data_IF_202861085773
#
_entry.id   IF_202861085773
#
_cell.length_a   1.000
_cell.length_b   1.000
_cell.length_c   1.000
_cell.angle_alpha   90.00
_cell.angle_beta   90.00
_cell.angle_gamma   90.00
#
_symmetry.space_group_name_H-M   'P 1'
#
loop_
_entity.id
_entity.type
_entity.pdbx_description
1 polymer ?
#
# COMPACT_ATOMS: atom_id res chain seq x y z
N UNK A 1 19.69 13.11 -11.49
CA UNK A 1 19.93 11.89 -12.48
C UNK A 1 21.64 12.10 -12.80
N UNK A 2 22.49 11.04 -12.19
CA UNK A 2 24.15 10.79 -12.76
C UNK A 2 24.37 9.76 -13.32
N UNK A 3 24.84 10.88 -15.15
CA UNK A 3 25.08 10.15 -15.83
C UNK A 3 23.82 9.33 -16.96
N UNK A 4 22.68 9.58 -16.68
CA UNK A 4 21.80 8.83 -16.86
C UNK A 4 20.84 7.93 -15.97
N UNK A 5 21.81 7.51 -14.62
CA UNK A 5 21.19 6.33 -13.37
C UNK A 5 20.60 7.45 -12.36
N UNK A 6 19.64 6.98 -11.99
CA UNK A 6 18.59 7.03 -10.99
C UNK A 6 20.03 6.98 -9.85
N UNK A 7 20.46 8.03 -8.77
CA UNK A 7 20.89 8.17 -7.79
C UNK A 7 20.00 8.32 -6.47
N UNK A 8 19.77 7.25 -5.47
CA UNK A 8 19.05 7.53 -4.40
C UNK A 8 19.95 8.25 -3.35
N UNK A 9 19.50 8.58 -2.33
CA UNK A 9 20.29 8.75 -1.08
C UNK A 9 19.67 7.84 -0.20
N UNK A 10 20.62 6.97 0.15
CA UNK A 10 21.26 5.64 1.15
C UNK A 10 20.73 5.91 2.03
N UNK A 11 20.20 7.65 3.01
CA UNK A 11 19.35 7.33 4.44
C UNK A 11 17.92 7.08 3.81
N UNK A 12 17.50 7.12 2.69
CA UNK A 12 15.92 7.07 2.57
C UNK A 12 16.21 5.94 1.53
N UNK A 13 16.58 4.83 2.01
CA UNK A 13 16.77 3.38 1.45
C UNK A 13 16.68 2.26 2.61
N UNK A 14 15.21 1.62 2.66
CA UNK A 14 15.08 0.67 3.57
C UNK A 14 16.58 -0.36 3.50
N UNK A 15 17.62 -0.52 4.21
CA UNK A 15 19.06 -1.19 4.57
C UNK A 15 18.41 -2.86 5.96
N UNK A 16 16.92 -2.79 5.98
CA UNK A 16 16.44 -4.02 6.54
C UNK A 16 16.01 -4.99 5.73
N UNK A 17 15.78 -6.02 6.32
CA UNK A 17 14.88 -7.10 5.22
C UNK A 17 13.75 -6.62 4.86
N UNK A 18 12.88 -6.50 4.36
CA UNK A 18 11.73 -5.79 3.87
C UNK A 18 10.63 -6.63 4.79
N UNK A 19 10.32 -7.87 5.00
CA UNK A 19 9.30 -8.69 5.69
C UNK A 19 10.15 -10.07 6.31
N UNK A 20 9.09 -10.57 7.09
CA UNK A 20 9.49 -11.83 7.69
C UNK A 20 8.13 -12.16 8.37
N UNK A 21 8.31 -13.74 8.56
CA UNK A 21 7.10 -14.71 8.79
C UNK A 21 7.65 -15.33 10.37
N UNK A 22 6.40 -15.32 11.30
CA UNK A 22 6.98 -16.46 12.15
C UNK A 22 5.94 -17.55 11.64
N UNK A 23 6.45 -18.79 11.56
CA UNK A 23 5.98 -20.29 10.86
C UNK A 23 6.84 -21.06 11.21
N UNK A 24 6.00 -22.21 12.16
CA UNK A 24 6.41 -23.48 13.24
C UNK A 24 7.56 -22.97 13.52
N UNK A 25 7.40 -21.83 14.99
CA UNK A 25 8.07 -21.71 15.88
C UNK A 25 9.31 -20.86 15.38
N UNK A 26 9.66 -20.17 14.43
CA UNK A 26 10.88 -19.64 14.17
C UNK A 26 10.11 -18.58 13.37
N UNK A 27 10.98 -17.30 13.03
CA UNK A 27 11.25 -16.20 11.94
C UNK A 27 11.66 -16.83 10.42
N UNK A 28 10.94 -16.93 9.74
CA UNK A 28 11.56 -16.82 7.86
C UNK A 28 11.87 -15.70 7.54
N UNK A 29 12.79 -15.71 6.64
CA UNK A 29 13.06 -14.56 5.76
C UNK A 29 11.60 -14.41 4.71
N UNK A 30 11.19 -13.46 4.27
CA UNK A 30 9.83 -13.35 3.74
C UNK A 30 8.58 -13.72 4.08
N UNK A 31 7.15 -13.66 3.71
CA UNK A 31 5.97 -14.38 3.74
C UNK A 31 5.68 -15.31 3.46
N UNK A 32 5.80 -15.64 2.71
CA UNK A 32 5.17 -17.25 2.24
C UNK A 32 5.76 -18.03 2.84
N UNK A 33 5.21 -18.91 3.31
CA UNK A 33 5.69 -20.09 4.52
C UNK A 33 6.61 -21.18 3.73
N UNK A 34 7.66 -21.41 3.67
CA UNK A 34 8.66 -21.94 3.35
C UNK A 34 9.07 -23.21 4.22
N UNK A 35 9.27 -23.07 5.20
CA UNK A 35 9.89 -23.94 6.56
C UNK A 35 9.53 -25.25 6.46
N UNK A 36 9.28 -25.90 6.68
CA UNK A 36 8.76 -27.66 6.67
C UNK A 36 7.06 -27.97 5.99
N UNK A 37 7.07 -27.13 4.71
CA UNK A 37 6.13 -27.26 3.62
C UNK A 37 6.57 -28.40 3.21
N UNK A 38 5.56 -29.34 2.57
CA UNK A 38 5.40 -30.29 1.67
C UNK A 38 5.54 -30.40 0.00
N UNK A 39 5.91 -31.26 0.15
CA UNK A 39 5.96 -31.39 -2.22
C UNK A 39 4.84 -31.10 -2.40
N UNK A 40 3.68 -31.30 -1.86
CA UNK A 40 2.37 -30.79 -2.53
C UNK A 40 2.48 -29.60 -2.51
N UNK A 41 2.50 -28.58 -1.26
CA UNK A 41 2.75 -27.34 -1.47
C UNK A 41 3.12 -26.41 -1.99
N UNK A 42 4.45 -27.40 -2.22
CA UNK A 42 5.98 -26.69 -3.38
C UNK A 42 5.34 -26.40 -5.02
N UNK A 43 4.39 -27.69 -5.01
CA UNK A 43 3.88 -27.77 -6.83
C UNK A 43 2.68 -26.74 -6.88
N UNK A 44 1.96 -26.64 -5.65
CA UNK A 44 1.18 -25.22 -6.11
C UNK A 44 1.72 -24.25 -6.01
N UNK A 45 2.69 -23.33 -5.16
CA UNK A 45 3.51 -22.13 -5.03
C UNK A 45 3.77 -22.78 -6.98
N UNK A 46 4.87 -23.75 -7.54
CA UNK A 46 5.22 -23.38 -8.54
C UNK A 46 3.72 -23.18 -9.88
N UNK A 47 3.22 -24.06 -9.77
CA UNK A 47 1.71 -23.59 -10.16
C UNK A 47 1.00 -22.51 -10.25
N UNK A 48 0.88 -22.06 -9.22
CA UNK A 48 0.52 -20.19 -9.15
C UNK A 48 1.47 -19.59 -9.73
N UNK A 49 2.81 -19.56 -9.80
CA UNK A 49 3.73 -18.83 -10.38
C UNK A 49 3.55 -18.52 -11.67
N UNK A 50 3.24 -20.24 -12.39
CA UNK A 50 3.03 -20.45 -13.61
C UNK A 50 2.09 -19.47 -14.40
N UNK A 51 0.82 -19.57 -13.46
CA UNK A 51 -0.26 -18.72 -14.08
C UNK A 51 0.09 -17.52 -14.01
N UNK A 52 0.64 -16.88 -12.35
CA UNK A 52 1.25 -15.27 -12.95
C UNK A 52 1.79 -14.63 -14.31
N UNK A 53 2.58 -15.48 -14.76
CA UNK A 53 3.65 -15.38 -15.68
C UNK A 53 2.92 -15.47 -16.69
N UNK A 54 1.79 -16.61 -16.90
CA UNK A 54 0.84 -16.50 -18.45
C UNK A 54 0.07 -15.45 -18.09
N UNK A 55 -0.60 -14.67 -17.26
CA UNK A 55 -1.16 -13.77 -16.63
C UNK A 55 -0.42 -12.79 -17.70
N UNK A 56 0.76 -12.15 -17.39
CA UNK A 56 1.70 -11.51 -17.64
C UNK A 56 2.24 -11.46 -19.03
N UNK A 57 2.19 -12.37 -19.78
CA UNK A 57 2.35 -13.22 -21.12
C UNK A 57 1.20 -12.39 -22.23
N UNK A 58 -0.57 -13.10 -21.78
CA UNK A 58 -1.87 -12.89 -22.04
C UNK A 58 -1.40 -11.06 -22.08
N UNK A 59 -1.94 -10.23 -21.04
CA UNK A 59 -2.04 -8.79 -20.87
C UNK A 59 -0.86 -8.16 -20.31
N UNK A 60 -0.71 -6.68 -20.12
CA UNK A 60 -0.26 -5.76 -19.89
C UNK A 60 -0.29 -5.57 -18.20
N UNK A 61 0.49 -6.21 -17.48
CA UNK A 61 -0.47 -5.22 -16.15
C UNK A 61 0.71 -4.04 -15.54
N UNK A 62 0.18 -3.26 -14.88
CA UNK A 62 1.51 -2.02 -14.81
C UNK A 62 0.50 -1.54 -13.67
N UNK A 63 1.71 -0.63 -12.95
CA UNK A 63 1.53 0.12 -11.85
C UNK A 63 1.90 1.74 -12.09
N UNK A 64 0.99 2.64 -12.23
CA UNK A 64 -0.02 2.41 -12.03
C UNK A 64 -1.63 1.99 -12.69
N UNK A 65 -2.38 1.48 -12.37
CA UNK A 65 -3.54 0.11 -12.98
C UNK A 65 -3.69 0.84 -14.50
N UNK A 66 -3.77 2.18 -14.49
CA UNK A 66 -4.86 2.80 -15.92
C UNK A 66 -3.71 2.74 -16.64
N UNK A 67 -2.58 2.46 -16.80
CA UNK A 67 -1.33 2.39 -17.82
C UNK A 67 -1.11 0.79 -18.69
N UNK A 68 -2.28 0.04 -18.26
CA UNK A 68 -2.32 -1.29 -18.79
C UNK A 68 -3.90 -1.49 -19.68
N UNK A 69 -4.37 -0.60 -19.59
CA UNK A 69 -5.97 -0.54 -19.97
C UNK A 69 -6.64 -1.49 -19.40
N UNK A 70 -7.72 -2.00 -20.07
CA UNK A 70 -8.81 -2.90 -20.08
C UNK A 70 -9.37 -3.89 -20.83
N UNK A 71 -8.45 -4.82 -21.06
CA UNK A 71 -8.74 -5.82 -22.17
C UNK A 71 -9.43 -6.43 -21.71
N UNK A 72 -10.21 -7.44 -22.61
CA UNK A 72 -11.32 -8.31 -22.54
C UNK A 72 -11.02 -9.26 -21.38
N UNK A 73 -9.48 -9.48 -21.22
CA UNK A 73 -9.40 -10.81 -20.43
C UNK A 73 -9.03 -10.04 -19.18
N UNK A 74 -8.53 -8.95 -18.60
CA UNK A 74 -8.31 -8.04 -17.53
C UNK A 74 -10.24 -8.14 -16.94
N UNK A 75 -11.29 -7.61 -17.85
CA UNK A 75 -12.73 -7.45 -17.30
C UNK A 75 -13.10 -8.74 -17.06
N UNK A 76 -12.84 -9.96 -18.08
CA UNK A 76 -13.22 -11.24 -17.36
C UNK A 76 -12.96 -11.46 -16.44
N UNK A 77 -11.43 -11.68 -15.53
CA UNK A 77 -10.93 -11.73 -14.33
C UNK A 77 -11.57 -10.96 -13.24
N UNK A 78 -12.20 -9.91 -13.98
CA UNK A 78 -12.88 -8.97 -12.90
C UNK A 78 -14.26 -9.33 -12.18
N UNK A 79 -14.84 -10.06 -13.00
CA UNK A 79 -15.74 -10.71 -12.54
C UNK A 79 -15.94 -12.30 -11.53
N UNK A 80 -14.93 -12.30 -11.47
CA UNK A 80 -14.81 -13.71 -10.84
C UNK A 80 -14.11 -12.80 -9.18
N UNK A 81 -14.43 -13.56 -8.35
CA UNK A 81 -13.41 -13.73 -7.07
C UNK A 81 -12.19 -14.06 -7.10
N UNK A 82 -11.24 -13.50 -6.53
CA UNK A 82 -9.86 -14.56 -6.54
C UNK A 82 -9.92 -15.99 -6.08
N UNK A 83 -10.94 -15.97 -4.66
CA UNK A 83 -10.85 -17.84 -4.13
C UNK A 83 -11.80 -18.09 -5.54
N UNK A 84 -12.44 -17.77 -6.06
CA UNK A 84 -13.63 -18.44 -7.16
C UNK A 84 -12.30 -18.89 -8.35
N UNK A 85 -11.56 -18.35 -8.28
CA UNK A 85 -10.55 -18.41 -9.80
C UNK A 85 -9.49 -18.98 -9.38
N UNK A 86 -9.43 -19.28 -8.13
CA UNK A 86 -8.10 -20.22 -7.43
C UNK A 86 -8.60 -21.79 -7.33
N UNK A 87 -9.83 -22.04 -6.85
CA UNK A 87 -10.88 -23.17 -7.04
C UNK A 87 -10.94 -23.40 -8.33
N UNK A 88 -10.86 -23.07 -9.19
CA UNK A 88 -11.11 -23.47 -10.73
C UNK A 88 -9.68 -24.02 -11.25
N UNK A 89 -8.51 -23.13 -11.00
CA UNK A 89 -7.12 -23.71 -11.08
C UNK A 89 -6.88 -24.85 -10.55
N UNK A 90 -7.68 -25.36 -9.20
CA UNK A 90 -7.67 -26.20 -8.58
C UNK A 90 -6.29 -26.18 -7.23
N UNK A 91 -6.07 -24.61 -6.74
CA UNK A 91 -5.52 -24.11 -5.83
C UNK A 91 -5.62 -24.21 -4.95
N UNK A 92 -5.66 -25.25 -3.65
CA UNK A 92 -6.51 -25.29 -2.43
C UNK A 92 -5.42 -25.47 -1.47
N UNK A 93 -3.98 -25.28 -1.81
CA UNK A 93 -3.38 -25.73 -0.46
C UNK A 93 -3.44 -24.21 0.50
N UNK A 94 -3.29 -24.69 1.79
CA UNK A 94 -3.36 -23.94 3.20
C UNK A 94 -2.52 -22.99 2.90
N UNK A 95 -1.30 -23.19 2.71
CA UNK A 95 -0.48 -22.44 3.32
C UNK A 95 -0.41 -21.23 1.58
N UNK A 96 -0.25 -21.45 0.26
CA UNK A 96 -0.59 -20.89 -0.53
C UNK A 96 -2.04 -19.57 -0.29
N UNK A 97 -2.99 -20.56 0.12
CA UNK A 97 -4.03 -19.67 0.50
C UNK A 97 -4.34 -18.26 1.19
N UNK A 98 -3.50 -19.17 2.36
CA UNK A 98 -3.17 -18.03 3.77
C UNK A 98 -2.16 -16.55 3.50
N UNK A 99 -1.01 -16.96 2.42
CA UNK A 99 -0.52 -15.99 1.82
C UNK A 99 -1.25 -15.06 0.81
N UNK A 100 -1.84 -15.66 -0.26
CA UNK A 100 -2.71 -15.02 -0.75
C UNK A 100 -3.85 -14.00 -0.34
N UNK A 101 -4.19 -14.21 0.68
CA UNK A 101 -5.33 -13.96 1.25
C UNK A 101 -5.02 -12.48 2.15
N UNK A 102 -3.88 -13.17 2.67
CA UNK A 102 -2.81 -11.75 3.04
C UNK A 102 -2.69 -10.90 2.70
N UNK A 103 -2.05 -11.08 1.53
CA UNK A 103 -1.85 -10.02 0.08
C UNK A 103 -2.96 -9.25 -0.39
N UNK A 104 -4.04 -9.98 -0.09
CA UNK A 104 -5.18 -9.27 -0.64
C UNK A 104 -5.60 -8.18 0.72
N UNK A 105 -5.62 -8.66 2.08
CA UNK A 105 -6.02 -8.32 3.40
C UNK A 105 -5.28 -6.56 3.52
N UNK A 106 -3.51 -6.64 2.82
CA UNK A 106 -2.79 -6.16 3.39
C UNK A 106 -2.86 -5.23 1.79
N UNK A 107 -3.08 -4.91 1.10
CA UNK A 107 -3.49 -4.17 -0.16
C UNK A 107 -4.49 -3.62 -0.64
N UNK A 108 -5.83 -4.68 0.01
CA UNK A 108 -6.80 -4.10 -0.88
C UNK A 108 -7.88 -3.77 0.45
N UNK A 109 -7.91 -4.59 1.96
CA UNK A 109 -8.58 -4.57 2.92
C UNK A 109 -9.14 -5.02 2.96
N UNK A 110 -9.45 -6.45 2.07
CA UNK A 110 -10.01 -7.66 1.91
C UNK A 110 -10.06 -8.54 1.28
N UNK A 111 -10.29 -9.97 2.08
CA UNK A 111 -9.54 -11.32 1.71
C UNK A 111 -10.17 -11.66 0.36
N UNK A 112 -9.43 -13.04 -0.17
CA UNK A 112 -9.64 -13.71 -1.24
C UNK A 112 -10.80 -13.78 -2.21
N UNK A 113 -12.08 -13.71 -0.91
CA UNK A 113 -13.51 -14.43 -0.92
C UNK A 113 -14.04 -13.19 -1.76
N UNK A 114 -13.98 -11.54 -1.29
CA UNK A 114 -14.30 -10.49 -1.73
C UNK A 114 -13.59 -9.62 -3.25
N UNK A 115 -11.86 -10.37 -2.68
CA UNK A 115 -11.01 -9.11 -4.00
C UNK A 115 -11.33 -10.00 -5.23
N UNK A 116 -11.37 -9.33 -6.44
CA UNK A 116 -11.78 -9.97 -7.77
C UNK A 116 -10.30 -10.95 -8.25
N UNK A 117 -10.51 -11.48 -9.19
CA UNK A 117 -9.32 -11.87 -9.78
C UNK A 117 -8.41 -11.37 -10.02
N UNK A 118 -8.63 -10.34 -10.60
CA UNK A 118 -7.96 -9.41 -11.75
C UNK A 118 -6.95 -8.75 -10.76
N UNK A 119 -7.69 -7.89 -9.18
CA UNK A 119 -6.84 -7.54 -8.64
C UNK A 119 -5.76 -8.46 -7.53
N UNK A 120 -6.30 -9.22 -7.42
CA UNK A 120 -5.53 -10.75 -6.65
C UNK A 120 -4.34 -10.73 -7.71
N UNK A 121 -4.05 -10.69 -8.89
CA UNK A 121 -3.40 -11.22 -10.14
C UNK A 121 -2.82 -9.88 -10.20
N UNK A 122 -3.18 -8.92 -10.17
CA UNK A 122 -2.14 -7.29 -10.35
C UNK A 122 -1.15 -7.50 -8.97
N UNK A 123 -1.69 -7.66 -7.93
CA UNK A 123 -0.97 -8.00 -6.65
C UNK A 123 0.36 -8.17 -7.32
N UNK A 124 0.63 -9.35 -8.24
CA UNK A 124 1.71 -10.07 -8.44
C UNK A 124 2.16 -9.59 -9.79
N UNK A 125 1.14 -9.41 -10.51
CA UNK A 125 1.72 -9.56 -11.98
C UNK A 125 1.78 -7.86 -12.52
N UNK A 126 1.92 -6.62 -11.59
CA UNK A 126 2.43 -5.63 -12.09
C UNK A 126 3.53 -5.15 -10.87
N UNK A 127 4.16 -6.25 -10.17
CA UNK A 127 5.45 -5.78 -9.71
C UNK A 127 6.51 -7.06 -10.16
N UNK A 128 7.36 -7.56 -9.05
CA UNK A 128 8.28 -8.79 -9.57
C UNK A 128 7.70 -9.87 -9.88
N UNK A 129 6.32 -9.81 -9.52
CA UNK A 129 5.70 -11.58 -10.03
C UNK A 129 5.50 -12.30 -8.67
N UNK A 130 5.54 -13.58 -8.77
CA UNK A 130 5.20 -14.28 -7.31
C UNK A 130 6.92 -15.56 -8.26
N UNK A 131 7.24 -15.95 -7.09
CA UNK A 131 8.16 -16.60 -6.96
C UNK A 131 8.21 -17.78 -6.08
N UNK A 132 8.07 -18.91 -6.63
CA UNK A 132 8.60 -20.45 -5.62
C UNK A 132 9.58 -20.35 -4.80
N UNK A 133 9.83 -20.88 -3.90
CA UNK A 133 11.30 -21.30 -3.78
C UNK A 133 11.93 -22.35 -4.47
N UNK A 134 13.25 -21.90 -4.80
CA UNK A 134 13.92 -21.96 -6.20
C UNK A 134 14.30 -21.25 -6.99
N UNK A 135 13.37 -20.31 -7.11
CA UNK A 135 12.82 -19.38 -8.24
C UNK A 135 14.20 -18.49 -8.33
N UNK A 136 14.77 -17.92 -9.29
CA UNK A 136 15.53 -16.46 -9.33
C UNK A 136 14.60 -15.68 -9.58
N UNK A 137 14.40 -14.93 -8.19
CA UNK A 137 13.84 -13.93 -7.58
C UNK A 137 14.32 -12.72 -7.92
N UNK A 138 15.60 -12.37 -8.76
CA UNK A 138 16.54 -11.13 -8.85
C UNK A 138 16.83 -10.48 -7.67
N UNK A 139 17.57 -9.29 -7.57
CA UNK A 139 18.29 -8.07 -7.27
C UNK A 139 16.59 -7.79 -6.24
N UNK A 140 16.43 -7.78 -5.50
CA UNK A 140 15.05 -7.18 -4.97
C UNK A 140 15.77 -5.08 -4.87
N UNK A 141 15.21 -4.81 -5.52
CA UNK A 141 15.12 -2.91 -5.68
C UNK A 141 15.08 -2.35 -4.22
N UNK A 142 15.85 -1.44 -3.65
CA UNK A 142 15.34 -1.08 -2.51
C UNK A 142 14.49 0.05 -2.31
N UNK A 143 13.64 -0.13 -1.35
CA UNK A 143 12.17 0.13 -0.69
C UNK A 143 13.00 1.97 -0.58
N UNK A 144 12.51 3.00 -1.29
CA UNK A 144 12.24 4.20 -0.41
C UNK A 144 11.45 4.29 0.98
N UNK A 145 12.40 4.73 2.19
CA UNK A 145 11.57 5.62 3.03
C UNK A 145 12.53 6.90 3.69
N UNK A 146 11.37 7.01 4.75
CA UNK A 146 11.71 8.36 5.17
C UNK A 146 11.50 7.87 6.76
N UNK A 147 12.62 8.69 7.75
CA UNK A 147 12.13 8.29 9.17
C UNK A 147 10.98 8.79 9.65
N UNK A 148 10.59 9.89 9.20
CA UNK A 148 9.46 10.86 9.81
C UNK A 148 8.39 10.37 8.91
N UNK A 149 8.37 9.30 7.93
CA UNK A 149 6.71 8.90 7.44
C UNK A 149 7.21 9.75 5.94
N UNK A 150 5.92 9.38 5.40
CA UNK A 150 5.37 9.68 4.09
C UNK A 150 4.81 11.52 4.73
N UNK A 151 4.58 11.90 6.31
CA UNK A 151 4.87 13.29 6.37
C UNK A 151 5.98 14.12 6.09
N UNK A 152 7.29 13.67 5.37
CA UNK A 152 8.56 14.16 5.17
C UNK A 152 8.20 14.51 4.08
N UNK A 153 7.90 13.63 3.13
CA UNK A 153 7.97 13.88 1.62
C UNK A 153 6.50 15.57 1.61
N UNK A 154 5.05 15.40 2.47
CA UNK A 154 3.92 16.41 2.43
C UNK A 154 4.81 17.58 2.53
N UNK A 155 5.67 17.40 3.91
CA UNK A 155 6.12 18.93 4.29
C UNK A 155 7.09 19.58 3.09
N UNK A 156 8.35 18.32 2.32
CA UNK A 156 8.65 18.96 1.05
C UNK A 156 8.48 19.64 0.17
N UNK A 157 6.98 19.12 0.25
CA UNK A 157 6.28 19.50 -1.10
C UNK A 157 5.69 20.77 -0.79
N UNK A 158 5.08 21.34 0.41
CA UNK A 158 4.74 21.91 1.00
C UNK A 158 5.35 23.31 1.13
N UNK A 159 6.66 23.18 1.56
CA UNK A 159 7.75 24.20 2.13
C UNK A 159 7.41 25.45 1.03
N UNK A 160 8.23 24.90 -0.37
CA UNK A 160 8.03 26.15 -1.43
C UNK A 160 6.86 27.21 -1.73
N UNK A 161 5.59 26.55 -1.08
CA UNK A 161 4.27 27.29 -0.89
C UNK A 161 3.89 27.99 0.18
N UNK A 162 4.66 27.47 0.90
CA UNK A 162 4.73 28.49 2.37
C UNK A 162 5.67 30.04 1.95
N UNK A 163 6.91 29.64 1.97
CA UNK A 163 7.82 30.67 1.74
C UNK A 163 7.43 31.57 0.57
N UNK A 164 6.82 31.29 -0.78
CA UNK A 164 6.14 31.86 -1.52
C UNK A 164 4.99 32.80 -1.55
N UNK A 165 4.90 33.23 -0.05
CA UNK A 165 3.75 34.39 0.37
C UNK A 165 2.57 33.27 0.75
N UNK A 166 2.04 32.20 1.14
CA UNK A 166 1.41 31.61 1.82
C UNK A 166 0.05 31.44 0.64
N UNK A 167 0.93 30.23 -0.16
CA UNK A 167 -0.60 29.81 -0.84
C UNK A 167 -1.26 27.94 -0.60
N UNK A 168 -0.39 27.76 0.51
CA UNK A 168 -1.26 26.78 1.21
C UNK A 168 -1.63 27.27 2.37
N UNK A 169 -3.12 27.12 2.38
CA UNK A 169 -4.40 27.28 2.95
C UNK A 169 -5.10 26.61 3.90
N UNK A 170 -4.29 25.80 5.29
CA UNK A 170 -4.90 24.80 5.60
C UNK A 170 -5.98 24.87 6.84
N UNK A 171 -6.28 24.39 6.99
CA UNK A 171 -7.61 24.62 8.52
C UNK A 171 -9.41 25.17 7.72
N UNK A 172 -9.16 24.69 6.24
CA UNK A 172 -10.40 25.31 5.51
C UNK A 172 -10.89 23.67 5.21
N UNK A 173 -12.21 24.06 5.60
CA UNK A 173 -13.17 22.76 5.28
C UNK A 173 -13.96 22.84 3.42
N UNK A 174 -13.66 22.68 2.66
CA UNK A 174 -13.99 22.83 1.28
C UNK A 174 -15.83 22.46 1.33
N UNK A 175 -17.03 23.65 1.39
CA UNK A 175 -17.78 22.97 1.56
C UNK A 175 -18.89 22.97 0.03
N UNK A 176 -18.30 24.11 -1.03
CA UNK A 176 -18.76 23.55 -2.05
C UNK A 176 -17.69 24.22 -2.95
N UNK A 177 -18.34 23.25 -4.66
CA UNK A 177 -17.20 23.66 -5.60
C UNK A 177 -18.09 23.61 -6.80
N UNK A 178 -18.13 25.03 -7.81
CA UNK A 178 -19.43 25.11 -8.48
C UNK A 178 -17.94 26.07 -10.00
N UNK A 179 -18.27 25.04 -10.74
CA UNK A 179 -17.96 25.51 -12.28
C UNK A 179 -18.64 26.22 -12.91
N UNK A 180 -17.94 27.42 -13.67
CA UNK A 180 -19.39 27.57 -14.78
C UNK A 180 -18.58 28.16 -16.02
N UNK A 181 -19.07 28.80 -16.49
CA UNK A 181 -17.94 29.77 -18.16
C UNK A 181 -17.24 30.50 -17.88
N UNK A 182 -16.82 31.27 -16.56
CA UNK A 182 -16.09 31.90 -16.39
C UNK A 182 -14.84 31.41 -15.10
N UNK A 183 -15.14 30.51 -14.58
CA UNK A 183 -13.85 29.98 -13.97
C UNK A 183 -15.01 28.92 -12.95
N UNK A 184 -14.30 28.79 -12.03
CA UNK A 184 -14.68 28.13 -10.54
C UNK A 184 -14.70 28.60 -9.32
N UNK A 185 -16.24 28.59 -8.50
CA UNK A 185 -16.34 29.14 -7.08
C UNK A 185 -16.05 28.14 -6.25
N UNK A 186 -15.39 28.18 -5.37
CA UNK A 186 -15.25 27.44 -3.93
C UNK A 186 -15.22 28.30 -3.00
N UNK A 187 -16.38 27.51 -1.96
CA UNK A 187 -16.86 28.20 -0.42
C UNK A 187 -16.08 27.17 0.67
N UNK A 188 -15.59 27.80 1.12
CA UNK A 188 -14.75 26.97 2.16
C UNK A 188 -15.06 27.19 3.55
N UNK A 189 -15.30 27.04 4.73
CA UNK A 189 -15.11 27.42 6.32
C UNK A 189 -14.09 27.29 6.85
N UNK A 190 -13.73 28.47 7.18
CA UNK A 190 -12.65 28.79 8.21
C UNK A 190 -12.85 27.92 9.46
N UNK A 191 -11.95 27.09 9.73
CA UNK A 191 -12.10 26.18 10.77
C UNK A 191 -11.80 27.41 12.23
N UNK A 192 -11.07 28.21 12.16
CA UNK A 192 -10.43 28.78 12.90
C UNK A 192 -11.20 29.85 13.56
N UNK A 193 -11.93 30.57 12.24
CA UNK A 193 -12.54 31.68 12.54
C UNK A 193 -14.36 31.41 12.51
N UNK A 194 -14.72 30.69 12.23
CA UNK A 194 -15.68 29.95 12.12
C UNK A 194 -16.48 30.28 10.72
N UNK A 195 -16.15 31.20 9.51
CA UNK A 195 -16.09 31.96 8.59
C UNK A 195 -16.46 31.57 7.42
N UNK A 196 -17.43 31.43 6.50
CA UNK A 196 -17.70 31.10 5.31
C UNK A 196 -16.37 32.01 4.30
N UNK A 197 -15.67 31.40 3.54
CA UNK A 197 -14.36 32.14 2.57
C UNK A 197 -14.84 31.76 1.18
N UNK A 198 -14.58 32.37 0.44
CA UNK A 198 -15.13 31.74 -1.09
C UNK A 198 -14.30 32.42 -2.19
N UNK A 199 -13.30 31.80 -2.46
CA UNK A 199 -12.08 31.56 -3.48
C UNK A 199 -12.78 31.67 -4.87
N UNK A 200 -12.11 32.23 -5.63
CA UNK A 200 -12.53 32.39 -7.80
C UNK A 200 -11.19 31.95 -8.10
N UNK A 201 -11.18 31.15 -9.49
CA UNK A 201 -9.76 30.37 -9.62
C UNK A 201 -10.96 30.45 -11.26
N UNK A 202 -9.72 30.31 -12.25
CA UNK A 202 -10.24 29.81 -13.59
C UNK A 202 -9.91 28.49 -14.05
N UNK A 203 -9.71 27.56 -12.79
CA UNK A 203 -9.63 26.31 -12.42
C UNK A 203 -9.41 25.26 -11.46
N UNK A 204 -10.46 24.65 -10.90
CA UNK A 204 -9.48 23.92 -9.78
C UNK A 204 -9.13 22.71 -9.68
N UNK A 205 -8.68 21.77 -9.05
CA UNK A 205 -8.14 20.66 -8.80
C UNK A 205 -8.60 20.16 -8.05
N UNK A 206 -9.58 18.90 -8.05
CA UNK A 206 -10.14 18.48 -6.62
C UNK A 206 -9.99 17.16 -6.27
N UNK A 207 -8.83 17.14 -5.31
CA UNK A 207 -8.09 16.24 -4.81
C UNK A 207 -8.50 15.89 -3.54
N UNK A 208 -9.67 15.41 -3.40
CA UNK A 208 -10.69 14.86 -2.41
C UNK A 208 -11.00 13.45 -2.81
N UNK A 209 -11.20 12.61 -1.79
CA UNK A 209 -11.86 11.60 -1.69
C UNK A 209 -12.86 11.37 -2.41
N UNK A 210 -13.52 10.26 -3.21
CA UNK A 210 -14.28 10.31 -4.59
C UNK A 210 -15.47 10.41 -3.83
N UNK A 211 -15.81 9.73 -2.64
CA UNK A 211 -17.06 10.18 -2.12
C UNK A 211 -17.26 11.33 -1.43
N UNK A 212 -16.47 12.11 -0.98
CA UNK A 212 -17.07 13.45 -0.75
C UNK A 212 -16.63 14.65 -2.01
N UNK A 213 -15.72 14.56 -3.01
CA UNK A 213 -15.72 15.08 -4.25
C UNK A 213 -17.24 15.08 -5.07
N UNK A 214 -18.11 13.86 -5.00
CA UNK A 214 -19.50 13.74 -5.06
C UNK A 214 -20.56 14.57 -4.73
N UNK A 215 -20.22 14.96 -3.27
CA UNK A 215 -21.08 15.65 -2.65
C UNK A 215 -20.49 17.47 -2.45
N UNK A 216 -19.49 17.74 -2.86
CA UNK A 216 -19.13 19.05 -2.80
C UNK A 216 -19.18 19.63 -4.12
N UNK A 217 -18.86 18.88 -5.11
CA UNK A 217 -19.00 19.40 -6.44
C UNK A 217 -20.39 19.52 -6.70
N UNK A 218 -20.91 20.69 -7.48
CA UNK A 218 -21.92 21.06 -7.89
C UNK A 218 -22.36 20.42 -9.28
N UNK A 219 -23.68 20.07 -9.60
CA UNK A 219 -23.70 19.33 -10.71
C UNK A 219 -22.40 18.42 -11.22
N UNK A 220 -21.98 17.36 -10.42
CA UNK A 220 -21.05 16.88 -10.76
C UNK A 220 -21.24 15.72 -12.06
N UNK A 221 -19.94 15.40 -12.89
CA UNK A 221 -20.35 14.49 -13.71
C UNK A 221 -20.65 13.48 -13.44
N UNK A 222 -21.38 12.68 -14.72
CA UNK A 222 -22.14 11.00 -14.02
C UNK A 222 -20.85 10.80 -13.32
N UNK A 223 -19.98 10.48 -14.71
CA UNK A 223 -18.98 9.21 -13.66
C UNK A 223 -18.46 9.69 -12.25
N UNK A 224 -18.67 10.56 -12.05
CA UNK A 224 -18.17 10.80 -10.27
C UNK A 224 -19.28 9.91 -9.66
N UNK A 225 -20.47 10.65 -9.65
CA UNK A 225 -21.60 9.76 -8.85
C UNK A 225 -21.59 7.74 -9.12
N UNK A 226 -20.91 7.82 -10.34
CA UNK A 226 -21.06 6.51 -10.49
C UNK A 226 -19.39 5.61 -9.65
N UNK A 227 -18.70 6.84 -9.79
CA UNK A 227 -17.60 6.19 -8.72
C UNK A 227 -17.79 6.46 -7.36
N UNK A 228 -18.14 7.19 -6.68
CA UNK A 228 -18.94 7.12 -5.55
C UNK A 228 -19.37 5.85 -5.37
N UNK A 229 -20.46 5.71 -6.00
CA UNK A 229 -21.26 4.31 -5.50
C UNK A 229 -20.97 3.25 -5.41
N UNK A 230 -19.83 2.86 -6.61
CA UNK A 230 -19.12 1.81 -6.71
C UNK A 230 -18.53 1.57 -5.79
N UNK A 231 -17.10 2.31 -5.56
CA UNK A 231 -15.93 2.76 -4.32
C UNK A 231 -16.50 1.76 -3.07
N UNK A 232 -16.00 1.07 -2.65
CA UNK A 232 -15.92 0.70 -1.45
C UNK A 232 -14.79 0.86 -0.20
N UNK A 233 -15.03 0.75 0.82
CA UNK A 233 -13.91 1.70 1.93
C UNK A 233 -13.65 0.52 2.46
N UNK A 234 -12.48 0.17 3.00
CA UNK A 234 -12.57 -1.10 3.86
C UNK A 234 -11.45 0.03 5.10
N UNK A 235 -12.38 -0.56 6.40
CA UNK A 235 -11.64 -0.01 7.65
C UNK A 235 -10.34 -0.23 8.02
N UNK A 236 -9.20 0.68 8.10
CA UNK A 236 -7.97 0.62 8.81
C UNK A 236 -7.63 1.01 9.72
N UNK A 237 -7.27 -0.05 10.82
CA UNK A 237 -6.82 0.42 12.09
C UNK A 237 -5.52 0.27 12.33
N UNK A 238 -4.73 1.38 12.86
CA UNK A 238 -3.45 1.51 13.12
C UNK A 238 -3.16 1.44 14.88
N UNK A 239 -2.73 1.24 15.55
CA UNK A 239 -2.02 1.46 16.88
C UNK A 239 -0.59 1.88 16.70
N UNK A 240 -0.16 2.64 17.67
CA UNK A 240 1.35 3.39 17.76
C UNK A 240 1.60 3.31 18.92
N UNK A 241 2.04 2.19 19.41
CA UNK A 241 3.16 1.66 21.15
C UNK A 241 4.43 2.15 21.03
N UNK A 242 4.70 2.75 22.13
CA UNK A 242 5.70 3.33 22.71
C UNK A 242 6.20 2.02 23.63
N UNK A 243 7.07 1.44 23.93
CA UNK A 243 7.66 0.56 24.44
C UNK A 243 9.04 0.42 25.53
N UNK A 244 8.75 0.47 26.38
CA UNK A 244 10.38 0.77 27.23
C UNK A 244 11.62 0.49 27.08
N UNK A 245 11.31 -1.28 27.10
CA UNK A 245 12.39 -1.91 26.75
C UNK A 245 12.21 -2.86 25.29
N UNK A 246 13.27 -3.32 24.57
CA UNK A 246 13.26 -3.81 23.55
C UNK A 246 12.67 -4.81 23.77
N UNK A 247 11.83 -5.43 22.68
CA UNK A 247 11.44 -7.19 22.78
C UNK A 247 12.39 -8.10 22.78
N UNK A 248 12.20 -9.35 23.61
CA UNK A 248 12.78 -10.65 23.39
C UNK A 248 12.76 -10.90 21.81
N UNK A 249 13.49 -11.08 20.92
CA UNK A 249 13.20 -11.95 19.91
C UNK A 249 13.34 -13.38 19.95
N UNK A 250 12.69 -13.85 18.56
CA UNK A 250 12.31 -15.79 18.39
C UNK A 250 13.64 -15.98 17.41
N UNK A 251 14.29 -17.11 17.46
CA UNK A 251 14.93 -17.52 16.67
C UNK A 251 14.77 -17.75 14.80
N UNK A 252 15.39 -17.14 14.59
CA UNK A 252 15.45 -17.78 12.82
C UNK A 252 15.83 -16.26 12.15
N UNK A 253 14.82 -15.30 11.23
CA UNK A 253 15.30 -14.06 10.39
C UNK A 253 15.38 -13.15 11.37
N UNK A 254 16.42 -11.79 11.15
CA UNK A 254 16.71 -10.99 12.20
C UNK A 254 15.55 -10.06 12.08
N UNK A 255 15.09 -9.37 12.80
CA UNK A 255 14.38 -8.03 12.72
C UNK A 255 14.18 -7.83 11.47
N UNK A 256 12.67 -7.21 11.09
CA UNK A 256 12.34 -6.53 9.69
C UNK A 256 11.73 -5.26 10.04
N UNK A 257 11.59 -4.76 8.73
CA UNK A 257 10.24 -3.98 8.63
C UNK A 257 8.93 -4.51 8.80
N UNK A 258 8.49 -5.06 8.32
CA UNK A 258 7.56 -6.11 8.34
C UNK A 258 7.29 -6.98 9.12
N UNK A 259 6.15 -7.52 10.35
CA UNK A 259 7.09 -8.68 11.11
C UNK A 259 5.36 -9.54 11.13
N UNK A 260 5.11 -10.60 10.07
CA UNK A 260 4.20 -11.15 10.39
C UNK A 260 3.94 -12.42 11.30
N UNK A 261 2.29 -12.57 11.39
CA UNK A 261 2.60 -14.12 11.77
C UNK A 261 1.61 -15.20 11.41
N UNK A 262 2.01 -16.25 11.25
CA UNK A 262 0.96 -17.55 10.77
C UNK A 262 -0.27 -17.50 11.14
N UNK A 263 -1.29 -17.34 10.41
CA UNK A 263 -2.60 -17.82 10.56
C UNK A 263 -3.15 -16.46 11.78
N UNK A 264 -2.46 -15.52 12.25
CA UNK A 264 -3.06 -14.17 12.57
C UNK A 264 -4.10 -13.13 11.45
N UNK A 265 -5.32 -13.24 12.70
CA UNK A 265 -5.81 -12.16 11.85
C UNK A 265 -5.42 -10.87 11.54
N UNK A 266 -4.83 -10.07 12.30
CA UNK A 266 -3.76 -9.25 11.81
C UNK A 266 -2.75 -9.29 11.22
N UNK A 267 -2.22 -8.06 10.56
CA UNK A 267 -1.36 -8.18 9.39
C UNK A 267 -0.29 -7.70 9.84
N UNK A 268 0.08 -8.16 11.30
CA UNK A 268 1.34 -7.83 11.81
C UNK A 268 1.99 -6.14 12.17
N UNK A 269 3.40 -6.56 12.33
CA UNK A 269 3.72 -4.83 13.40
C UNK A 269 5.00 -4.87 12.47
N UNK A 270 4.85 -3.43 12.51
CA UNK A 270 5.86 -2.64 11.75
C UNK A 270 7.46 -2.65 12.74
N UNK A 271 8.35 -2.88 12.77
CA UNK A 271 9.53 -2.44 13.29
C UNK A 271 10.56 -0.91 12.68
N UNK A 272 9.79 0.23 13.21
CA UNK A 272 10.06 1.51 12.55
C UNK A 272 11.51 2.07 13.02
N UNK A 273 12.59 1.33 14.18
CA UNK A 273 13.83 1.37 14.26
C UNK A 273 15.03 1.66 13.26
N UNK A 274 14.71 0.75 12.10
CA UNK A 274 15.77 0.61 11.05
C UNK A 274 15.81 1.58 10.11
N UNK A 275 14.98 2.34 10.40
CA UNK A 275 14.10 4.05 9.38
C UNK A 275 15.18 5.12 10.32
N UNK A 276 15.69 4.69 11.91
CA UNK A 276 16.79 5.94 12.64
C UNK A 276 18.08 5.72 12.71
N UNK A 277 18.65 5.90 11.34
CA UNK A 277 19.79 6.04 10.95
C UNK A 277 20.64 7.05 11.96
N UNK A 278 19.84 7.94 12.37
CA UNK A 278 20.55 9.04 12.69
C UNK A 278 20.72 9.23 13.91
N UNK A 279 20.51 7.81 14.54
CA UNK A 279 20.80 7.56 16.12
C UNK A 279 22.62 7.86 16.31
N UNK A 280 23.02 8.95 17.13
CA UNK A 280 24.45 8.68 17.29
C UNK A 280 24.18 7.77 18.33
N UNK A 281 25.12 7.04 18.33
CA UNK A 281 25.22 6.21 20.05
C UNK A 281 25.35 7.33 21.18
N UNK A 282 24.52 7.24 22.44
CA UNK A 282 24.88 8.25 23.45
C UNK A 282 24.44 9.65 23.58
N UNK A 283 23.30 10.17 22.54
CA UNK A 283 22.73 10.64 22.99
C UNK A 283 20.92 10.41 23.75
N UNK A 284 21.08 10.10 25.35
CA UNK A 284 20.03 10.54 25.90
C UNK A 284 18.76 9.62 25.74
N UNK A 285 18.61 9.03 26.49
CA UNK A 285 18.08 8.01 27.10
C UNK A 285 16.24 7.50 26.86
N UNK A 286 15.99 8.00 25.32
CA UNK A 286 15.19 7.96 24.54
C UNK A 286 14.62 6.47 24.11
N UNK A 287 13.92 5.72 25.20
CA UNK A 287 13.82 4.09 24.59
C UNK A 287 12.98 4.20 22.90
N UNK A 288 13.68 3.30 21.89
CA UNK A 288 13.26 3.53 20.58
C UNK A 288 11.86 3.21 20.52
N UNK A 289 11.21 3.92 19.92
CA UNK A 289 9.59 3.94 19.26
C UNK A 289 9.14 3.01 18.84
N UNK A 290 8.47 1.38 18.84
CA UNK A 290 8.17 0.62 18.21
C UNK A 290 6.77 0.70 17.37
N UNK A 291 6.43 0.86 16.39
CA UNK A 291 4.96 1.48 15.72
C UNK A 291 4.73 -0.35 15.54
N UNK A 292 3.57 -0.81 16.61
CA UNK A 292 2.97 -2.47 16.29
C UNK A 292 1.56 -1.67 15.53
N UNK A 293 1.44 -2.14 14.64
CA UNK A 293 0.73 -1.87 14.11
C UNK A 293 -1.04 -2.68 13.78
N UNK A 294 -1.29 -2.56 13.15
CA UNK A 294 -2.64 -3.36 12.47
C UNK A 294 -3.30 -4.40 13.32
N UNK A 295 -4.43 -3.98 14.17
CA UNK A 295 -5.08 -4.75 14.80
C UNK A 295 -5.85 -5.93 13.54
#
# INVERSE_FOLDING_TARGET
>A
RVAGRWQYDERHLCHSPQERLFFNGEWQDGLLPVQGVGATTLAQYRRFAGLVRAAQAAAPFAMPAFRAGAPASHLALDTLTFKAWLDRDGLTDPQLLWYLDYSCRDDYGAGLATVSAWAGLHYFASRHGFHAPGDDAGEREGVLTWPEGNGWLTRRLAAPLMEAGSRLHTGRVVLRIEADRHGVTVDALDVATQTVERWQADQCIVALPVFVAARVVVNPPDFLHQAAARTRYSPWLVANLHIERALHDRPGAPPSWDNVLYGSASLGYVDAMHQNLQRVPGATGVAPSRTQGKP
#
